data_IF_248513647008
#
_entry.id   IF_248513647008
#
_cell.length_a   1.000
_cell.length_b   1.000
_cell.length_c   1.000
_cell.angle_alpha   90.00
_cell.angle_beta   90.00
_cell.angle_gamma   90.00
#
_symmetry.space_group_name_H-M   'P 1'
#
loop_
_entity.id
_entity.type
_entity.pdbx_description
1 polymer ?
#
# COMPACT_ATOMS: atom_id res chain seq x y z
N UNK A 1 28.36 5.39 -1.65
CA UNK A 1 27.61 4.25 -1.19
C UNK A 1 26.72 3.82 -0.94
N UNK A 2 26.05 2.95 -2.12
CA UNK A 2 24.92 2.50 -2.03
C UNK A 2 24.24 2.75 -0.04
N UNK A 3 23.13 2.14 0.11
CA UNK A 3 22.24 2.41 1.09
C UNK A 3 20.88 1.92 0.94
N UNK A 4 20.25 2.15 2.00
CA UNK A 4 18.81 1.78 1.80
C UNK A 4 18.39 2.49 2.95
N UNK A 5 16.55 3.00 2.75
CA UNK A 5 16.19 4.22 3.64
C UNK A 5 14.55 3.17 3.75
N UNK A 6 14.32 2.60 4.93
CA UNK A 6 13.44 2.33 5.33
C UNK A 6 11.97 2.98 5.73
N UNK A 7 10.75 3.15 4.97
CA UNK A 7 9.79 4.44 5.23
C UNK A 7 8.63 3.73 6.07
N UNK A 8 8.68 4.19 7.25
CA UNK A 8 7.70 3.35 8.14
C UNK A 8 6.16 4.58 8.60
N UNK A 9 5.26 4.18 8.39
CA UNK A 9 4.07 4.89 8.78
C UNK A 9 3.10 4.55 9.79
N UNK A 10 3.02 5.25 10.63
CA UNK A 10 2.33 4.73 12.20
C UNK A 10 1.14 5.27 12.46
N UNK A 11 0.41 4.82 13.75
CA UNK A 11 -0.36 5.21 14.14
C UNK A 11 -0.09 6.39 14.74
N UNK A 12 0.59 6.98 14.96
CA UNK A 12 1.32 8.07 15.54
C UNK A 12 2.59 9.07 15.18
N UNK A 13 2.74 8.96 13.90
CA UNK A 13 3.88 9.63 13.01
C UNK A 13 4.53 9.02 12.70
N UNK A 14 5.79 9.34 11.47
CA UNK A 14 6.69 8.58 10.04
C UNK A 14 8.04 8.68 11.03
N UNK A 15 8.41 7.57 10.80
CA UNK A 15 9.68 7.24 10.72
C UNK A 15 10.58 6.92 9.69
N UNK A 16 11.86 7.49 9.73
CA UNK A 16 12.65 7.18 8.32
C UNK A 16 14.33 6.34 8.69
N UNK A 17 14.36 4.87 8.61
CA UNK A 17 15.00 4.34 9.69
C UNK A 17 16.52 4.62 7.77
N UNK A 18 17.72 4.77 8.11
CA UNK A 18 18.43 4.55 7.08
C UNK A 18 19.74 3.56 7.94
N UNK A 19 19.85 3.45 6.68
CA UNK A 19 20.91 1.72 6.69
C UNK A 19 22.63 2.50 5.60
N UNK A 20 23.68 2.07 5.67
CA UNK A 20 24.40 1.68 4.53
C UNK A 20 23.82 0.45 3.65
N UNK A 21 24.77 -0.08 3.02
CA UNK A 21 24.33 -1.34 2.28
C UNK A 21 24.76 -2.19 2.63
N UNK A 22 25.22 -2.34 3.70
CA UNK A 22 25.27 -3.83 5.09
C UNK A 22 24.68 -3.71 5.56
N UNK A 23 23.53 -3.04 6.01
CA UNK A 23 22.27 -3.24 6.91
C UNK A 23 22.46 -3.26 7.88
N UNK A 24 23.44 -3.55 8.99
CA UNK A 24 23.80 -3.63 10.08
C UNK A 24 23.72 -2.64 11.39
N UNK A 25 23.86 -1.67 11.23
CA UNK A 25 23.53 -0.29 11.83
C UNK A 25 22.21 0.35 11.33
N UNK A 26 21.75 1.16 12.01
CA UNK A 26 20.61 1.93 11.73
C UNK A 26 20.42 2.81 12.32
N UNK A 27 20.13 3.71 11.57
CA UNK A 27 19.84 5.13 12.07
C UNK A 27 18.03 5.28 12.21
N UNK A 28 17.55 6.26 13.08
CA UNK A 28 15.99 6.27 13.34
C UNK A 28 15.67 7.80 13.41
N UNK A 29 15.16 8.34 12.47
CA UNK A 29 14.48 9.70 12.47
C UNK A 29 13.06 9.57 12.39
N UNK A 30 12.71 10.80 13.57
CA UNK A 30 11.09 10.55 13.89
C UNK A 30 10.85 10.49 14.93
N UNK A 31 9.65 10.98 15.53
CA UNK A 31 8.63 10.42 14.61
C UNK A 31 8.26 11.96 14.11
N UNK A 32 8.17 11.97 12.78
CA UNK A 32 7.82 13.26 12.29
C UNK A 32 6.21 12.99 11.86
N UNK A 33 5.37 14.24 11.91
CA UNK A 33 3.92 14.43 12.25
C UNK A 33 3.57 13.86 13.52
N UNK A 34 4.36 14.08 14.21
CA UNK A 34 4.16 13.30 16.02
C UNK A 34 2.56 13.20 16.56
N UNK A 35 1.39 12.52 16.42
CA UNK A 35 0.46 12.26 16.46
C UNK A 35 -0.42 11.88 15.82
N UNK A 36 -0.14 11.95 14.42
CA UNK A 36 -1.32 11.68 13.24
C UNK A 36 -0.74 10.32 12.70
N UNK A 37 -1.89 9.64 12.06
CA UNK A 37 -1.93 8.59 11.39
C UNK A 37 -1.43 8.70 10.22
N UNK A 38 0.28 7.97 9.88
CA UNK A 38 0.66 8.14 8.65
C UNK A 38 0.31 6.71 7.47
N UNK A 39 -0.79 6.66 6.99
CA UNK A 39 -1.80 5.45 6.55
C UNK A 39 -0.31 5.09 5.58
N UNK A 40 0.46 5.97 4.71
CA UNK A 40 1.46 5.56 3.48
C UNK A 40 2.56 6.35 3.69
N UNK A 41 4.03 6.38 3.39
CA UNK A 41 4.87 7.01 3.22
C UNK A 41 5.82 6.33 2.08
N UNK A 42 6.25 7.18 0.76
CA UNK A 42 6.73 6.44 -0.10
C UNK A 42 8.01 7.30 -0.69
N UNK A 43 8.86 7.26 -1.14
CA UNK A 43 9.81 7.82 -1.80
C UNK A 43 9.75 7.82 -3.43
N UNK A 44 9.97 8.07 -4.27
CA UNK A 44 9.81 8.44 -5.51
C UNK A 44 11.19 7.65 -5.70
N UNK A 45 11.39 6.84 -7.05
CA UNK A 45 12.24 6.22 -7.10
C UNK A 45 13.12 7.01 -8.45
N UNK A 46 12.47 8.21 -8.98
CA UNK A 46 13.34 8.79 -9.98
C UNK A 46 13.82 9.93 -9.69
N UNK A 47 13.67 10.30 -7.88
CA UNK A 47 14.71 11.40 -7.18
C UNK A 47 14.40 11.14 -5.98
N UNK A 48 15.68 9.98 -5.33
CA UNK A 48 16.02 9.69 -3.96
C UNK A 48 15.18 10.47 -2.78
N UNK A 49 15.68 11.68 -3.31
CA UNK A 49 14.93 13.23 -1.46
C UNK A 49 13.93 13.20 -1.86
N UNK A 50 12.71 12.63 -2.74
CA UNK A 50 11.42 13.15 -2.79
C UNK A 50 10.85 12.29 -2.40
N UNK A 51 10.12 12.48 -0.99
CA UNK A 51 9.34 11.96 -0.27
C UNK A 51 8.05 12.65 -0.19
N UNK A 52 7.05 11.48 0.15
CA UNK A 52 5.63 11.74 0.27
C UNK A 52 4.84 10.93 1.55
N UNK A 53 4.19 12.01 2.48
CA UNK A 53 3.34 10.99 3.29
C UNK A 53 1.86 11.43 3.42
N UNK A 54 0.86 10.23 3.66
CA UNK A 54 -0.51 10.92 3.97
C UNK A 54 -0.42 10.81 5.38
N UNK A 55 -0.67 12.01 5.46
CA UNK A 55 -0.95 12.50 7.50
C UNK A 55 -2.71 12.32 7.21
N UNK A 56 -3.15 11.31 8.29
CA UNK A 56 -4.74 11.61 8.59
C UNK A 56 -4.98 11.92 9.58
N UNK A 57 -6.43 12.74 10.15
CA UNK A 57 -7.02 12.84 11.71
C UNK A 57 -8.26 12.85 10.89
N UNK A 58 -8.59 12.22 11.97
CA UNK A 58 -10.33 12.67 11.95
C UNK A 58 -10.83 14.02 12.36
N UNK A 59 -9.99 14.89 12.75
CA UNK A 59 -11.14 16.32 13.03
C UNK A 59 -10.41 17.45 12.31
N UNK A 60 -9.17 16.83 11.14
CA UNK A 60 -8.18 17.68 10.52
C UNK A 60 -8.17 17.40 9.12
N UNK A 61 -9.13 16.00 8.57
CA UNK A 61 -9.14 15.99 7.07
C UNK A 61 -7.78 15.04 6.74
N UNK A 62 -7.27 15.06 5.58
CA UNK A 62 -6.39 14.15 5.10
C UNK A 62 -5.40 15.19 4.57
N UNK A 63 -4.27 15.27 4.82
CA UNK A 63 -3.09 15.90 4.23
C UNK A 63 -2.37 14.98 3.47
N UNK A 64 -1.59 15.61 2.69
CA UNK A 64 -0.40 14.91 1.86
C UNK A 64 1.04 16.02 2.50
N UNK A 65 1.94 15.45 2.66
CA UNK A 65 3.21 16.08 3.05
C UNK A 65 4.28 15.71 2.06
N UNK A 66 5.23 16.77 1.86
CA UNK A 66 6.35 16.06 0.71
C UNK A 66 7.60 16.87 1.49
N UNK A 67 8.40 15.92 1.00
CA UNK A 67 10.00 16.20 0.85
C UNK A 67 10.57 16.34 0.09
N UNK A 68 11.64 17.37 0.27
CA UNK A 68 12.52 17.11 -0.82
C UNK A 68 14.62 17.09 -0.82
N UNK A 69 14.54 16.45 0.69
CA UNK A 69 16.07 16.34 1.24
C UNK A 69 15.92 15.21 1.61
N UNK A 70 14.82 14.18 1.52
CA UNK A 70 15.53 12.59 1.66
C UNK A 70 14.81 12.48 3.10
N UNK A 71 13.24 13.22 4.11
CA UNK A 71 12.54 12.88 5.62
C UNK A 71 13.15 13.73 6.27
N UNK A 72 14.39 14.52 5.87
CA UNK A 72 14.83 16.06 6.72
C UNK A 72 13.88 16.54 7.15
N UNK A 73 13.45 17.74 6.27
CA UNK A 73 12.29 18.40 6.47
C UNK A 73 11.33 18.41 5.46
N UNK A 74 9.61 18.49 5.99
CA UNK A 74 8.64 18.25 5.43
C UNK A 74 7.88 19.79 5.11
N UNK A 75 6.99 19.81 4.35
CA UNK A 75 5.96 20.86 4.53
C UNK A 75 5.07 20.32 2.97
N UNK A 76 3.72 21.16 3.43
CA UNK A 76 2.44 20.74 2.73
C UNK A 76 2.92 21.59 1.45
N UNK A 77 2.53 20.58 0.28
CA UNK A 77 2.33 21.29 -1.17
C UNK A 77 1.03 22.30 -1.26
N UNK A 78 1.28 23.30 -2.03
CA UNK A 78 0.40 24.41 -2.32
C UNK A 78 0.72 25.25 -1.16
N UNK A 79 0.78 24.93 -0.20
CA UNK A 79 1.04 26.12 0.99
C UNK A 79 2.29 27.25 0.35
N UNK A 80 1.79 28.41 0.68
CA UNK A 80 3.06 29.78 0.36
C UNK A 80 3.94 29.13 1.20
N UNK A 81 5.45 29.46 0.84
CA UNK A 81 6.44 29.19 1.52
C UNK A 81 6.68 29.86 2.72
N UNK A 82 7.17 29.58 3.60
CA UNK A 82 6.48 30.63 5.82
C UNK A 82 5.64 30.46 5.63
N UNK A 83 4.71 29.99 5.04
CA UNK A 83 3.13 30.10 6.23
C UNK A 83 3.54 29.00 6.68
N UNK A 84 2.64 29.09 7.84
CA UNK A 84 2.31 27.78 8.83
C UNK A 84 1.43 26.97 8.34
N UNK A 85 1.65 25.72 8.50
CA UNK A 85 0.66 24.81 7.73
C UNK A 85 -0.38 24.18 8.97
N UNK A 86 -0.48 24.88 10.00
CA UNK A 86 -1.15 24.84 10.63
C UNK A 86 -1.59 26.37 11.28
N UNK A 87 -3.21 26.42 12.17
CA UNK A 87 -3.63 27.85 12.73
C UNK A 87 -2.86 27.63 14.23
N UNK A 88 -2.96 29.04 14.97
CA UNK A 88 -2.52 28.84 16.34
C UNK A 88 -2.97 27.93 17.53
N UNK A 89 -4.23 27.62 16.91
CA UNK A 89 -4.91 26.43 17.94
C UNK A 89 -4.28 24.79 17.09
N UNK A 90 -3.75 24.56 16.14
CA UNK A 90 -3.36 23.88 15.72
C UNK A 90 -4.00 22.89 15.05
N UNK A 91 -5.26 24.17 14.58
CA UNK A 91 -5.99 23.36 13.19
C UNK A 91 -4.83 23.22 11.93
N UNK A 92 -5.08 22.42 11.24
CA UNK A 92 -4.51 22.70 9.17
C UNK A 92 -5.09 23.17 8.77
N UNK A 93 -4.58 24.49 8.28
CA UNK A 93 -4.85 25.58 7.27
C UNK A 93 -5.23 24.54 5.95
N UNK A 94 -5.24 23.16 5.56
CA UNK A 94 -4.94 22.52 4.36
C UNK A 94 -6.49 22.71 3.29
N UNK A 95 -6.05 23.73 2.48
CA UNK A 95 -6.38 23.82 1.57
C UNK A 95 -5.91 23.23 -0.10
N UNK A 96 -4.73 22.54 0.80
CA UNK A 96 -4.18 21.61 -0.37
C UNK A 96 -4.88 20.05 -0.67
N UNK A 97 -5.48 19.87 0.60
CA UNK A 97 -6.46 18.64 0.53
C UNK A 97 -7.62 18.79 0.44
N UNK A 98 -8.43 19.74 -0.84
CA UNK A 98 -9.58 19.41 -1.16
C UNK A 98 -9.72 18.32 -2.36
N UNK A 99 -9.27 17.85 -2.41
CA UNK A 99 -9.17 16.52 -3.57
C UNK A 99 -9.61 15.80 -2.92
N UNK A 100 -10.09 15.17 -1.30
CA UNK A 100 -10.33 14.08 -0.67
C UNK A 100 -11.93 14.73 -0.15
N UNK A 101 -12.27 15.72 -0.37
CA UNK A 101 -13.26 16.34 -0.05
C UNK A 101 -14.68 16.27 -1.14
N UNK A 102 -14.83 15.45 -2.02
CA UNK A 102 -16.18 15.32 -2.99
C UNK A 102 -17.61 15.29 -2.37
N UNK A 103 -18.00 16.68 -1.81
CA UNK A 103 -19.27 16.69 -1.33
C UNK A 103 -20.13 17.89 -1.98
N UNK A 104 -21.68 17.26 -2.15
CA UNK A 104 -22.63 18.06 -2.93
C UNK A 104 -22.56 20.01 -2.89
N UNK A 105 -22.06 20.41 -1.32
CA UNK A 105 -21.77 21.70 -1.07
C UNK A 105 -20.58 22.35 -2.16
N UNK A 106 -19.16 21.37 -2.52
CA UNK A 106 -18.24 22.19 -3.30
C UNK A 106 -18.65 22.31 -4.42
N UNK A 107 -19.01 20.86 -5.22
CA UNK A 107 -19.37 20.80 -6.25
C UNK A 107 -20.46 21.29 -6.65
N UNK A 108 -21.42 21.12 -6.22
CA UNK A 108 -22.94 21.79 -6.47
C UNK A 108 -23.99 20.19 -6.90
N UNK A 109 -23.43 19.49 -7.16
CA UNK A 109 -23.81 18.20 -7.67
C UNK A 109 -24.10 17.43 -7.09
N UNK A 110 -25.32 16.30 -7.48
CA UNK A 110 -25.45 15.24 -6.37
C UNK A 110 -24.51 14.09 -6.29
N UNK A 111 -23.71 13.71 -4.84
CA UNK A 111 -22.84 12.96 -4.56
C UNK A 111 -23.40 11.34 -5.76
N UNK A 112 -22.03 10.37 -6.40
CA UNK A 112 -22.17 9.79 -6.66
C UNK A 112 -22.67 8.82 -5.83
N UNK A 113 -23.19 7.61 -6.05
CA UNK A 113 -23.61 6.51 -5.37
C UNK A 113 -22.76 4.89 -5.04
N UNK A 114 -21.89 4.03 -3.88
CA UNK A 114 -21.58 2.59 -3.88
C UNK A 114 -22.63 2.37 -3.37
N UNK A 115 -22.58 0.92 -2.96
CA UNK A 115 -23.46 -0.11 -2.32
C UNK A 115 -22.82 -0.13 -0.86
N UNK A 116 -23.90 -0.44 -0.06
CA UNK A 116 -23.33 -0.70 1.34
C UNK A 116 -23.58 -1.98 1.45
N UNK A 117 -23.08 -2.71 2.44
CA UNK A 117 -23.37 -4.12 3.01
C UNK A 117 -25.19 -4.72 3.29
N UNK A 118 -25.56 -3.67 3.20
CA UNK A 118 -27.41 -4.17 2.91
C UNK A 118 -27.85 -4.10 2.17
N UNK A 119 -26.92 -3.74 0.74
CA UNK A 119 -27.63 -3.14 -0.77
C UNK A 119 -28.24 -1.90 -0.53
N UNK A 120 -28.36 -0.99 0.53
CA UNK A 120 -28.55 0.54 0.23
C UNK A 120 -27.53 1.04 -0.46
N UNK A 121 -28.55 2.43 -0.95
CA UNK A 121 -27.30 3.39 -1.96
C UNK A 121 -25.95 4.17 -0.75
N UNK A 122 -24.90 4.36 -0.76
CA UNK A 122 -24.39 5.05 0.39
C UNK A 122 -23.48 6.04 -0.70
N UNK A 123 -23.60 7.51 -0.25
CA UNK A 123 -22.85 8.81 -0.92
C UNK A 123 -21.49 8.11 -0.99
N UNK A 124 -20.80 8.60 -2.06
CA UNK A 124 -19.43 8.56 -2.31
C UNK A 124 -18.77 9.60 -1.61
N UNK A 125 -17.53 9.02 -0.66
CA UNK A 125 -17.22 9.77 0.34
C UNK A 125 -15.68 9.68 0.86
N UNK A 126 -15.26 10.78 0.70
CA UNK A 126 -13.57 10.56 0.52
C UNK A 126 -12.82 10.82 2.09
N UNK A 127 -12.76 9.74 2.20
CA UNK A 127 -11.75 9.78 3.67
C UNK A 127 -10.56 9.43 3.89
N UNK A 128 -9.98 9.08 2.98
CA UNK A 128 -8.55 9.01 3.85
C UNK A 128 -7.52 8.60 2.50
N UNK A 129 -6.47 9.03 2.86
CA UNK A 129 -5.69 8.74 1.78
C UNK A 129 -4.83 7.13 2.01
N UNK A 130 -4.75 6.71 1.29
CA UNK A 130 -4.42 4.75 1.34
C UNK A 130 -2.94 4.29 1.06
N UNK A 131 -2.94 4.99 0.00
CA UNK A 131 -1.51 4.66 -0.91
C UNK A 131 -1.07 5.56 -1.86
N UNK A 132 0.62 6.15 -1.74
CA UNK A 132 0.62 6.83 -2.45
C UNK A 132 1.73 6.89 -3.54
N UNK A 133 1.60 6.74 -4.75
CA UNK A 133 2.85 5.74 -5.78
C UNK A 133 3.30 6.59 -6.70
N UNK A 134 4.66 7.59 -6.67
CA UNK A 134 5.34 7.99 -6.97
C UNK A 134 5.44 7.80 -8.76
N UNK A 135 5.38 8.45 -9.49
CA UNK A 135 5.87 7.97 -11.22
C UNK A 135 7.19 7.90 -11.01
N UNK A 136 7.90 6.41 -12.08
CA UNK A 136 8.86 5.73 -12.27
C UNK A 136 9.83 6.95 -12.75
N UNK A 137 9.54 7.56 -13.32
CA UNK A 137 10.52 8.75 -14.47
C UNK A 137 10.07 9.83 -14.25
N UNK A 138 9.37 10.50 -13.07
CA UNK A 138 9.11 11.77 -13.08
C UNK A 138 8.31 12.22 -11.87
N UNK A 139 9.50 12.97 -11.13
CA UNK A 139 9.61 12.82 -9.63
C UNK A 139 8.70 14.18 -9.06
N UNK A 140 7.70 14.38 -10.06
CA UNK A 140 6.21 15.72 -9.77
C UNK A 140 5.16 14.63 -10.19
N UNK A 141 5.24 13.81 -10.48
CA UNK A 141 4.36 13.11 -10.87
C UNK A 141 3.82 12.02 -10.20
N UNK A 142 2.45 12.06 -8.73
CA UNK A 142 2.44 11.31 -8.36
C UNK A 142 0.54 10.60 -7.96
N UNK A 143 0.53 9.40 -7.75
CA UNK A 143 -0.90 9.03 -7.93
C UNK A 143 -1.50 8.76 -6.53
N UNK A 144 -2.79 8.89 -6.16
CA UNK A 144 -3.18 8.56 -4.67
C UNK A 144 -4.13 8.03 -4.39
N UNK A 145 -4.12 6.62 -3.68
CA UNK A 145 -5.35 5.92 -3.89
C UNK A 145 -6.39 6.31 -2.20
N UNK A 146 -7.79 6.53 -2.42
CA UNK A 146 -8.39 6.84 -1.33
C UNK A 146 -9.74 6.19 -0.89
N UNK A 147 -10.15 6.33 0.19
CA UNK A 147 -11.53 5.93 0.86
C UNK A 147 -12.28 6.67 0.28
N UNK A 148 -13.62 6.65 0.25
CA UNK A 148 -13.85 5.36 -0.16
C UNK A 148 -13.46 5.79 -1.59
N UNK A 149 -13.04 4.22 -2.45
CA UNK A 149 -12.06 3.91 -3.49
C UNK A 149 -12.54 5.06 -4.87
N UNK A 150 -11.25 6.10 -4.97
CA UNK A 150 -11.41 6.72 -6.58
C UNK A 150 -9.76 7.03 -6.29
N UNK A 151 -9.02 7.35 -7.55
CA UNK A 151 -8.14 7.62 -7.78
C UNK A 151 -7.55 8.80 -8.51
N UNK A 152 -6.75 9.51 -7.40
CA UNK A 152 -5.94 10.95 -8.52
C UNK A 152 -4.69 10.59 -8.43
N UNK A 153 -4.63 11.85 -9.19
CA UNK A 153 -3.25 12.18 -9.97
C UNK A 153 -2.78 13.17 -9.89
N UNK A 154 -1.60 13.98 -9.71
CA UNK A 154 -0.96 15.43 -9.22
C UNK A 154 0.65 14.97 -10.31
N UNK A 155 0.45 16.16 -11.28
CA UNK A 155 1.91 16.24 -11.69
C UNK A 155 2.82 17.62 -11.48
N UNK A 156 2.28 18.27 -10.62
CA UNK A 156 3.10 19.29 -10.08
C UNK A 156 3.66 19.24 -8.18
N UNK A 157 4.27 17.77 -8.25
CA UNK A 157 4.33 17.49 -6.80
C UNK A 157 3.32 17.71 -5.85
N UNK A 158 2.51 17.56 -6.03
CA UNK A 158 1.74 17.04 -4.81
C UNK A 158 0.70 18.59 -4.51
N UNK A 159 0.91 19.58 -5.28
CA UNK A 159 0.55 21.07 -5.01
C UNK A 159 -1.14 20.81 -5.77
N UNK A 160 -1.21 20.41 -6.78
CA UNK A 160 -2.74 19.93 -7.19
C UNK A 160 -3.23 18.71 -7.57
N UNK A 161 -3.49 18.51 -7.24
CA UNK A 161 -4.65 16.72 -7.72
C UNK A 161 -5.76 16.75 -8.65
N UNK A 162 -6.00 16.20 -9.45
CA UNK A 162 -7.13 15.77 -10.34
C UNK A 162 -7.31 13.93 -10.33
N UNK A 163 -8.75 14.27 -10.11
CA UNK A 163 -9.14 13.06 -9.77
C UNK A 163 -9.33 12.11 -11.68
N UNK A 164 -9.03 10.99 -11.39
CA UNK A 164 -9.32 10.11 -12.54
C UNK A 164 -10.64 9.74 -12.51
N UNK A 165 -11.46 10.29 -12.83
CA UNK A 165 -12.88 10.00 -12.43
C UNK A 165 -13.44 8.74 -13.34
N UNK A 166 -12.87 8.09 -14.35
CA UNK A 166 -12.75 6.82 -15.04
C UNK A 166 -13.26 5.68 -14.52
N UNK A 167 -12.03 5.95 -13.46
CA UNK A 167 -12.82 4.42 -12.70
C UNK A 167 -13.97 4.69 -11.15
N UNK A 168 -13.87 5.48 -11.14
CA UNK A 168 -15.59 5.90 -10.00
C UNK A 168 -16.89 5.95 -10.95
N UNK A 169 -16.19 6.67 -12.28
CA UNK A 169 -17.48 6.62 -13.30
C UNK A 169 -17.75 5.13 -14.10
N UNK A 170 -16.94 4.34 -13.65
CA UNK A 170 -17.29 2.87 -14.78
C UNK A 170 -18.32 2.27 -14.02
N UNK A 171 -19.54 1.48 -15.05
CA UNK A 171 -20.42 1.06 -14.80
C UNK A 171 -20.73 0.16 -13.99
N UNK A 172 -20.03 -0.44 -13.40
CA UNK A 172 -20.19 -1.34 -11.86
C UNK A 172 -20.44 -0.42 -10.42
N UNK A 173 -19.52 0.96 -10.99
CA UNK A 173 -18.94 1.62 -9.43
C UNK A 173 -20.58 1.50 -8.53
N UNK A 174 -21.52 1.85 -9.39
CA UNK A 174 -22.86 1.79 -8.03
C UNK A 174 -22.89 0.72 -7.35
N UNK A 175 -22.09 -0.65 -7.62
CA UNK A 175 -22.50 -2.22 -7.31
C UNK A 175 -20.89 -2.48 -5.88
N UNK A 176 -20.38 -1.76 -5.75
CA UNK A 176 -18.92 -1.64 -5.36
C UNK A 176 -19.50 -1.37 -3.88
N UNK A 177 -18.91 -2.28 -2.63
CA UNK A 177 -19.08 -2.58 -1.64
C UNK A 177 -17.72 -2.38 -0.57
N UNK A 178 -17.59 -1.93 0.01
CA UNK A 178 -16.58 -1.81 1.27
C UNK A 178 -16.64 -2.76 1.70
N UNK A 179 -14.75 -3.59 1.83
CA UNK A 179 -14.06 -4.78 2.56
C UNK A 179 -14.58 -4.29 4.23
N UNK A 180 -14.53 -5.12 5.19
CA UNK A 180 -14.26 -4.84 6.74
C UNK A 180 -13.51 -3.68 7.25
N UNK A 181 -12.51 -3.09 5.82
CA UNK A 181 -11.33 -1.93 6.71
C UNK A 181 -12.23 -0.94 5.55
N UNK A 182 -12.96 -0.92 4.93
CA UNK A 182 -13.30 0.54 4.38
C UNK A 182 -13.10 -0.09 2.67
N UNK A 183 -13.82 0.70 1.96
CA UNK A 183 -13.62 0.56 0.08
C UNK A 183 -12.65 1.45 0.03
N UNK A 184 -11.43 1.19 0.18
CA UNK A 184 -9.94 1.57 0.16
C UNK A 184 -9.46 1.11 -1.17
N UNK A 185 -9.01 1.98 -1.75
CA UNK A 185 -7.38 1.33 -2.86
C UNK A 185 -6.88 1.41 -2.60
N UNK A 186 -5.91 0.90 -1.94
CA UNK A 186 -4.78 0.60 -1.44
C UNK A 186 -3.47 -0.05 -1.85
N UNK A 187 -3.45 -0.23 -3.14
CA UNK A 187 -2.56 -0.31 -3.94
C UNK A 187 -2.64 0.16 -5.77
N UNK A 188 -1.47 0.53 -5.57
CA UNK A 188 -1.35 0.91 -7.49
C UNK A 188 0.06 0.39 -7.73
N UNK A 189 -0.23 -0.31 -9.14
CA UNK A 189 1.32 -0.63 -9.73
C UNK A 189 1.51 0.18 -10.88
N UNK A 190 2.63 0.68 -11.18
CA UNK A 190 2.47 1.40 -13.12
C UNK A 190 3.54 0.34 -13.21
N UNK A 191 3.19 -0.43 -15.28
CA UNK A 191 3.91 -0.32 -15.43
C UNK A 191 5.03 0.27 -16.18
N UNK A 192 6.46 -0.54 -15.95
CA UNK A 192 7.55 -0.04 -16.13
C UNK A 192 7.99 -0.57 -18.31
N UNK A 193 6.75 -0.98 -18.38
CA UNK A 193 7.17 -1.34 -19.95
C UNK A 193 6.21 -0.58 -20.67
N UNK A 194 5.15 0.27 -19.89
CA UNK A 194 4.18 0.42 -20.56
C UNK A 194 3.09 1.64 -20.05
N UNK A 195 3.58 2.57 -20.64
CA UNK A 195 3.91 4.44 -19.33
C UNK A 195 1.96 4.67 -19.08
N UNK A 196 1.07 4.06 -20.15
CA UNK A 196 0.05 3.82 -19.94
C UNK A 196 -0.69 3.14 -19.34
N UNK A 197 0.28 2.18 -18.44
CA UNK A 197 -1.10 0.97 -18.02
C UNK A 197 -0.88 0.76 -16.30
N UNK A 198 -1.86 0.64 -15.63
CA UNK A 198 -2.05 1.40 -13.82
C UNK A 198 -2.97 -0.13 -13.75
N UNK A 199 -1.92 -1.12 -12.89
CA UNK A 199 -3.06 -1.63 -11.75
C UNK A 199 -3.15 -1.05 -10.54
N UNK A 200 -4.65 -0.90 -10.15
CA UNK A 200 -5.36 -1.03 -9.16
C UNK A 200 -5.78 -2.32 -8.67
N UNK A 201 -6.02 -2.37 -7.04
CA UNK A 201 -6.32 -3.13 -6.07
C UNK A 201 -7.53 -2.04 -5.08
N UNK A 202 -8.95 -2.42 -4.36
CA UNK A 202 -9.38 -2.01 -4.14
C UNK A 202 -10.38 -3.03 -3.42
N UNK A 203 -10.58 -3.12 -1.89
CA UNK A 203 -11.26 -3.92 -1.06
C UNK A 203 -12.75 -3.39 -0.82
N UNK A 204 -13.95 -3.68 -1.11
CA UNK A 204 -14.09 -5.21 -2.00
C UNK A 204 -15.00 -4.64 -3.59
N UNK A 205 -14.14 -4.26 -4.21
CA UNK A 205 -14.15 -3.96 -5.37
C UNK A 205 -13.44 -4.89 -6.90
N UNK A 206 -12.34 -5.34 -6.02
CA UNK A 206 -11.38 -6.51 -7.27
C UNK A 206 -10.44 -5.79 -7.48
N UNK A 207 -9.66 -5.91 -8.32
CA UNK A 207 -8.60 -5.77 -9.51
C UNK A 207 -9.20 -4.87 -10.76
N UNK A 208 -8.34 -3.62 -11.02
CA UNK A 208 -8.98 -2.98 -12.22
C UNK A 208 -7.28 -2.65 -12.87
N UNK A 209 -7.57 -2.73 -14.06
CA UNK A 209 -6.35 -1.94 -14.82
C UNK A 209 -6.80 -1.05 -15.88
N UNK A 210 -6.32 -0.03 -15.98
CA UNK A 210 -6.03 1.11 -17.35
C UNK A 210 -4.69 0.64 -18.21
N UNK A 211 -4.90 1.19 -19.86
CA UNK A 211 -3.86 0.86 -20.42
C UNK A 211 -4.01 2.33 -21.38
N UNK A 212 -4.27 3.49 -20.87
CA UNK A 212 -4.65 4.80 -21.11
C UNK A 212 -4.42 5.84 -20.21
N UNK A 213 -3.60 5.65 -19.46
CA UNK A 213 -3.30 6.37 -17.82
C UNK A 213 -4.26 6.64 -17.17
N UNK A 214 -5.01 5.78 -16.99
CA UNK A 214 -6.59 6.07 -16.19
C UNK A 214 -8.14 6.79 -16.35
N UNK A 215 -7.64 6.97 -17.70
CA UNK A 215 -8.68 7.44 -18.85
C UNK A 215 -9.92 6.60 -18.52
N UNK A 216 -9.86 4.93 -18.76
CA UNK A 216 -10.33 3.88 -18.48
C UNK A 216 -9.82 3.20 -17.80
N UNK A 217 -11.04 2.17 -17.32
CA UNK A 217 -10.46 1.39 -16.70
C UNK A 217 -11.34 -0.42 -16.87
N UNK A 218 -11.05 -1.44 -16.66
CA UNK A 218 -11.43 -2.49 -16.81
C UNK A 218 -11.40 -3.60 -15.80
N UNK A 219 -12.57 -4.47 -15.15
CA UNK A 219 -12.01 -5.33 -14.02
C UNK A 219 -11.04 -6.40 -14.38
N UNK A 220 -10.00 -6.72 -13.69
CA UNK A 220 -9.26 -8.26 -14.32
C UNK A 220 -9.41 -8.95 -13.33
N UNK A 221 -11.00 -9.94 -13.03
CA UNK A 221 -10.75 -10.69 -11.53
C UNK A 221 -11.08 -12.58 -12.14
N UNK A 222 -11.00 -11.95 -13.37
CA UNK A 222 -11.74 -13.76 -14.07
C UNK A 222 -10.94 -14.87 -13.55
N UNK A 223 -11.29 -15.72 -12.44
CA UNK A 223 -10.50 -16.96 -12.23
C UNK A 223 -10.29 -16.52 -11.04
N UNK A 224 -10.79 -15.28 -9.70
CA UNK A 224 -10.88 -15.16 -8.80
C UNK A 224 -12.41 -15.50 -8.23
N UNK A 225 -12.08 -16.35 -6.97
CA UNK A 225 -13.50 -16.71 -5.99
C UNK A 225 -13.79 -16.45 -5.15
N UNK A 226 -15.49 -15.77 -4.13
CA UNK A 226 -14.93 -15.15 -3.33
C UNK A 226 -16.44 -15.52 -2.83
N UNK A 227 -16.93 -16.69 -1.80
CA UNK A 227 -17.49 -17.10 -1.15
C UNK A 227 -18.82 -16.38 -0.51
N UNK A 228 -18.61 -15.06 -0.31
CA UNK A 228 -18.80 -14.09 0.76
C UNK A 228 -19.98 -13.39 -0.13
N UNK A 229 -19.59 -13.22 -1.69
CA UNK A 229 -20.70 -12.31 -2.43
C UNK A 229 -21.84 -13.48 -3.15
N UNK A 230 -22.72 -12.88 -3.28
CA UNK A 230 -23.78 -14.09 -4.20
C UNK A 230 -23.68 -14.59 -5.34
N UNK A 231 -22.67 -14.13 -5.80
CA UNK A 231 -22.25 -15.34 -7.70
C UNK A 231 -20.61 -14.82 -7.00
N UNK A 232 -19.90 -15.99 -6.62
CA UNK A 232 -18.60 -16.48 -6.34
C UNK A 232 -17.44 -16.38 -7.68
N UNK A 233 -18.20 -16.12 -8.88
CA UNK A 233 -17.51 -15.48 -9.92
C UNK A 233 -17.35 -14.26 -10.06
N UNK A 234 -18.37 -13.53 -9.71
CA UNK A 234 -18.56 -12.16 -10.49
C UNK A 234 -17.57 -11.86 -10.62
N UNK A 235 -17.51 -10.62 -11.77
CA UNK A 235 -16.54 -9.73 -12.33
C UNK A 235 -15.82 -8.49 -11.36
N UNK A 236 -16.96 -8.37 -10.43
CA UNK A 236 -16.25 -7.31 -9.00
C UNK A 236 -16.51 -8.01 -7.65
N UNK A 237 -16.47 -7.33 -6.60
CA UNK A 237 -16.62 -7.68 -5.58
C UNK A 237 -15.25 -8.44 -4.30
N UNK A 238 -14.71 -8.86 -5.13
CA UNK A 238 -13.64 -9.18 -4.72
C UNK A 238 -12.60 -9.38 -3.90
N UNK A 239 -12.54 -9.47 -2.52
CA UNK A 239 -11.81 -8.31 -1.28
C UNK A 239 -10.06 -8.93 -2.04
N UNK A 240 -9.72 -8.00 -2.17
CA UNK A 240 -7.90 -8.35 -2.48
C UNK A 240 -7.38 -7.12 -1.29
N UNK A 241 -6.32 -8.02 -0.76
CA UNK A 241 -5.85 -7.23 0.56
C UNK A 241 -4.47 -6.54 0.04
N UNK A 242 -3.43 -6.85 -1.43
CA UNK A 242 -2.39 -5.93 -1.92
C UNK A 242 -2.00 -7.23 -3.36
N UNK A 243 -1.90 -6.25 -4.24
CA UNK A 243 -0.89 -6.89 -5.74
C UNK A 243 0.23 -6.33 -5.38
N UNK A 244 1.19 -7.23 -6.57
CA UNK A 244 2.47 -7.52 -6.07
C UNK A 244 2.98 -7.92 -7.97
N UNK A 245 4.07 -7.02 -8.62
CA UNK A 245 4.64 -6.85 -9.63
C UNK A 245 6.37 -6.74 -9.75
N UNK A 246 6.71 -7.60 -9.96
CA UNK A 246 8.47 -7.71 -10.36
C UNK A 246 8.36 -6.48 -11.67
N UNK A 247 9.35 -5.62 -11.54
CA UNK A 247 9.52 -4.60 -12.42
C UNK A 247 9.86 -5.33 -13.77
N UNK A 248 10.97 -6.05 -13.95
CA UNK A 248 11.32 -6.90 -15.16
C UNK A 248 10.47 -8.08 -15.79
N UNK A 249 9.20 -8.12 -14.88
CA UNK A 249 8.00 -9.07 -15.38
C UNK A 249 6.72 -8.74 -15.33
N UNK A 250 6.52 -7.24 -16.05
CA UNK A 250 5.21 -6.59 -15.57
C UNK A 250 4.07 -7.28 -15.77
N UNK A 251 3.88 -8.51 -16.95
CA UNK A 251 3.02 -9.13 -17.36
C UNK A 251 2.56 -10.26 -16.46
N UNK A 252 3.51 -10.56 -15.37
CA UNK A 252 3.13 -11.47 -14.21
C UNK A 252 2.84 -10.92 -13.02
N UNK A 253 1.47 -11.06 -12.49
CA UNK A 253 1.23 -10.42 -10.84
C UNK A 253 0.89 -11.55 -10.17
N UNK A 254 1.02 -11.02 -8.78
CA UNK A 254 0.87 -12.21 -7.61
C UNK A 254 0.54 -10.82 -6.72
N UNK A 255 -0.88 -11.72 -6.05
CA UNK A 255 -2.13 -11.02 -5.11
C UNK A 255 -2.14 -11.90 -4.11
N UNK A 256 -2.20 -11.31 -2.77
CA UNK A 256 -2.86 -11.56 -1.23
C UNK A 256 -4.33 -11.21 -1.31
N UNK A 257 -5.18 -12.20 -1.55
CA UNK A 257 -6.86 -12.06 -1.69
C UNK A 257 -7.12 -12.29 -0.06
N UNK A 258 -8.40 -12.02 0.33
CA UNK A 258 -9.11 -12.21 1.31
C UNK A 258 -8.16 -13.63 1.84
N UNK A 259 -9.01 -14.64 1.20
CA UNK A 259 -8.48 -16.27 1.19
C UNK A 259 -7.74 -16.31 0.12
N UNK A 260 -6.35 -16.92 -0.35
CA UNK A 260 -5.68 -17.87 -0.68
C UNK A 260 -4.63 -16.47 -1.95
N UNK A 261 -3.39 -16.94 -1.97
CA UNK A 261 -2.27 -16.47 -2.85
C UNK A 261 -2.70 -16.56 -4.09
N UNK A 262 -2.62 -15.50 -5.39
CA UNK A 262 -3.35 -15.86 -6.30
C UNK A 262 -1.84 -15.66 -7.60
N UNK A 263 -1.77 -16.16 -8.56
CA UNK A 263 -0.76 -15.67 -9.57
C UNK A 263 -1.77 -15.40 -10.79
N UNK A 264 -1.05 -14.47 -11.53
CA UNK A 264 -1.35 -13.96 -13.30
C UNK A 264 -0.30 -14.25 -13.90
N UNK A 265 -0.51 -14.84 -15.29
CA UNK A 265 0.60 -14.72 -16.08
C UNK A 265 0.70 -14.23 -17.29
N UNK A 266 -0.27 -13.38 -17.32
CA UNK A 266 -1.38 -12.64 -18.64
C UNK A 266 -1.34 -11.08 -18.37
N UNK A 267 -1.35 -10.34 -17.79
CA UNK A 267 -0.89 -9.15 -17.19
C UNK A 267 -2.62 -9.19 -16.46
N UNK A 268 -3.09 -9.90 -15.96
CA UNK A 268 -4.55 -10.08 -14.83
C UNK A 268 -5.50 -10.51 -15.46
N UNK A 269 -5.28 -10.60 -16.92
CA UNK A 269 -6.48 -11.08 -17.70
C UNK A 269 -7.29 -12.57 -17.17
N UNK A 270 -6.06 -13.52 -16.35
CA UNK A 270 -7.29 -14.31 -15.09
C UNK A 270 -5.77 -14.87 -13.99
N UNK A 271 -6.66 -15.43 -13.12
CA UNK A 271 -5.52 -15.82 -12.30
C UNK A 271 -6.25 -17.32 -11.79
N UNK A 272 -4.95 -17.62 -11.14
CA UNK A 272 -4.90 -19.22 -10.49
C UNK A 272 -4.47 -18.96 -9.14
N UNK A 273 -5.17 -20.18 -8.01
CA UNK A 273 -4.59 -19.67 -6.87
C UNK A 273 -3.55 -20.73 -6.97
N UNK A 274 -2.50 -20.19 -5.84
CA UNK A 274 -0.90 -20.30 -5.99
C UNK A 274 -0.32 -20.34 -4.05
N UNK A 275 -1.37 -21.03 -3.13
CA UNK A 275 -1.32 -21.01 -2.20
C UNK A 275 -0.40 -22.62 -1.66
N UNK A 276 -0.44 -23.41 -2.39
CA UNK A 276 0.61 -24.30 -2.06
C UNK A 276 0.54 -24.99 -0.56
N UNK A 277 1.52 -25.25 0.49
CA UNK A 277 1.35 -25.47 1.34
C UNK A 277 1.74 -24.49 2.51
N UNK A 278 1.07 -23.27 2.21
CA UNK A 278 0.86 -22.13 3.63
C UNK A 278 0.06 -22.98 4.96
N UNK A 279 0.63 -22.47 5.78
CA UNK A 279 -0.21 -23.08 6.64
C UNK A 279 -1.80 -22.66 7.16
N UNK A 280 -1.92 -21.40 6.01
CA UNK A 280 -3.56 -20.87 6.18
C UNK A 280 -3.30 -19.91 5.05
N UNK A 281 -4.78 -19.85 4.61
CA UNK A 281 -4.63 -19.01 3.25
C UNK A 281 -4.89 -17.38 3.19
N UNK A 282 -5.48 -17.16 4.95
CA UNK A 282 -5.64 -15.79 5.46
C UNK A 282 -4.07 -15.08 5.34
N UNK A 283 -4.07 -13.87 4.53
CA UNK A 283 -2.81 -12.56 5.02
C UNK A 283 -2.81 -11.45 4.20
N UNK A 284 -2.28 -10.25 4.69
CA UNK A 284 -2.53 -9.17 4.08
C UNK A 284 -1.74 -8.49 3.36
N UNK A 285 0.10 -9.11 3.67
CA UNK A 285 0.90 -8.15 2.29
C UNK A 285 1.45 -9.38 1.62
N UNK A 286 1.91 -8.76 0.30
CA UNK A 286 2.88 -9.60 -0.27
C UNK A 286 3.74 -8.95 -1.27
N UNK A 287 5.06 -9.19 -1.51
CA UNK A 287 5.70 -8.68 -1.99
C UNK A 287 6.64 -9.68 -2.78
N UNK A 288 7.71 -8.75 -3.79
CA UNK A 288 8.34 -9.75 -5.02
C UNK A 288 9.42 -9.38 -5.05
N UNK A 289 10.66 -10.60 -4.72
CA UNK A 289 12.09 -10.15 -4.46
C UNK A 289 12.71 -8.96 -5.98
N UNK A 290 13.08 -8.40 -5.45
CA UNK A 290 13.80 -7.44 -6.77
C UNK A 290 14.63 -7.86 -7.74
N UNK A 291 15.35 -9.26 -7.16
CA UNK A 291 15.76 -9.56 -8.75
C UNK A 291 15.42 -11.05 -9.14
N UNK A 292 15.04 -11.50 -8.56
CA UNK A 292 14.20 -13.14 -8.86
C UNK A 292 12.52 -12.95 -8.90
N UNK A 293 12.02 -12.65 -10.23
CA UNK A 293 10.46 -12.11 -10.58
C UNK A 293 9.59 -13.74 -10.00
N UNK A 294 10.24 -15.25 -10.05
CA UNK A 294 9.75 -15.92 -8.88
C UNK A 294 9.83 -16.30 -7.43
N UNK A 295 10.63 -15.08 -6.57
CA UNK A 295 10.71 -15.04 -5.58
C UNK A 295 9.39 -14.12 -5.16
N UNK A 296 8.61 -14.67 -4.14
CA UNK A 296 7.88 -13.79 -3.12
C UNK A 296 7.49 -14.20 -2.11
N UNK A 297 7.08 -13.48 -1.10
CA UNK A 297 6.31 -13.18 0.41
C UNK A 297 5.34 -13.20 0.51
N UNK A 298 4.53 -13.67 1.83
CA UNK A 298 4.08 -13.16 2.31
C UNK A 298 4.02 -13.46 3.95
N UNK A 299 3.17 -13.22 4.84
CA UNK A 299 3.04 -13.12 5.94
C UNK A 299 1.63 -13.77 6.69
N UNK A 300 1.36 -15.47 6.63
CA UNK A 300 -0.12 -15.67 6.75
C UNK A 300 -0.16 -15.11 8.60
N UNK A 301 -1.58 -15.32 8.54
CA UNK A 301 -1.97 -15.03 10.00
C UNK A 301 -3.52 -16.09 10.36
N UNK A 302 -3.65 -16.30 11.32
CA UNK A 302 -4.69 -17.50 11.26
C UNK A 302 -6.30 -17.47 10.93
N UNK A 303 -6.61 -16.47 10.73
CA UNK A 303 -7.98 -16.41 9.44
C UNK A 303 -7.72 -15.05 9.86
N UNK A 304 -9.48 -14.63 8.94
CA UNK A 304 -10.13 -13.53 8.91
C UNK A 304 -10.96 -12.73 10.19
N UNK A 305 -10.86 -13.77 11.10
CA UNK A 305 -11.58 -13.21 12.51
C UNK A 305 -10.24 -12.83 13.67
N UNK A 306 -9.18 -14.11 13.37
CA UNK A 306 -8.01 -13.99 14.16
C UNK A 306 -6.86 -13.52 13.39
N UNK A 307 -6.44 -11.94 13.62
CA UNK A 307 -5.31 -11.57 12.72
C UNK A 307 -4.16 -11.47 13.89
N UNK A 308 -3.96 -12.83 14.01
CA UNK A 308 -2.48 -12.70 14.70
C UNK A 308 -1.77 -14.00 14.48
N UNK A 309 -0.64 -15.08 14.07
CA UNK A 309 0.47 -15.76 13.34
C UNK A 309 -0.17 -16.49 14.05
N UNK A 310 -0.33 -17.96 12.91
CA UNK A 310 -0.78 -19.37 13.90
C UNK A 310 0.05 -19.86 14.78
N UNK A 311 -0.31 -20.40 16.03
CA UNK A 311 0.00 -21.15 16.97
C UNK A 311 0.90 -19.95 17.77
N UNK A 312 0.59 -18.40 17.84
CA UNK A 312 1.60 -17.15 18.28
C UNK A 312 3.14 -17.04 17.38
N UNK A 313 3.27 -17.76 16.56
CA UNK A 313 4.96 -17.66 15.88
C UNK A 313 4.69 -17.21 14.26
N UNK A 314 5.45 -15.58 14.66
CA UNK A 314 5.69 -15.15 13.70
C UNK A 314 6.81 -15.76 12.26
N UNK A 315 5.93 -15.65 11.36
CA UNK A 315 6.83 -16.69 10.51
C UNK A 315 6.38 -16.01 8.93
N UNK A 316 7.74 -15.35 8.70
CA UNK A 316 7.48 -14.68 6.74
C UNK A 316 7.93 -16.19 5.88
N UNK A 317 6.95 -16.09 4.94
CA UNK A 317 6.98 -17.72 3.77
C UNK A 317 7.49 -17.18 2.50
N UNK A 318 8.31 -17.73 1.81
CA UNK A 318 9.12 -17.21 0.96
C UNK A 318 8.82 -18.38 -0.06
N UNK A 319 8.47 -18.29 -1.31
CA UNK A 319 7.97 -19.23 -2.32
C UNK A 319 9.42 -18.76 -3.65
N UNK A 320 10.37 -19.35 -3.90
CA UNK A 320 11.09 -19.40 -4.58
C UNK A 320 10.33 -20.10 -6.32
N UNK A 321 9.60 -20.35 -6.42
CA UNK A 321 8.50 -20.86 -7.71
C UNK A 321 7.61 -20.28 -7.80
N UNK A 322 7.51 -19.20 -7.69
CA UNK A 322 5.97 -18.05 -8.02
C UNK A 322 4.78 -19.32 -6.93
N UNK A 323 5.06 -19.52 -6.00
CA UNK A 323 3.81 -19.65 -5.22
C UNK A 323 3.37 -21.55 -5.04
N UNK A 324 4.15 -22.28 -5.71
CA UNK A 324 4.11 -23.54 -5.90
C UNK A 324 4.67 -24.39 -4.85
N UNK A 325 5.69 -24.07 -4.05
CA UNK A 325 6.28 -24.25 -2.71
C UNK A 325 6.24 -23.04 -1.81
N UNK A 326 6.11 -23.20 -0.56
CA UNK A 326 6.79 -22.16 0.47
C UNK A 326 7.60 -22.82 1.42
N UNK A 327 8.47 -21.86 1.58
CA UNK A 327 9.35 -22.47 2.91
C UNK A 327 9.04 -20.89 4.16
N UNK A 328 8.90 -21.44 5.15
CA UNK A 328 9.25 -20.86 6.69
C UNK A 328 10.47 -20.35 7.12
N UNK A 329 9.75 -18.97 6.76
CA UNK A 329 11.29 -18.05 7.33
C UNK A 329 11.32 -17.86 8.80
N UNK A 330 11.85 -18.28 10.07
CA UNK A 330 11.46 -18.14 11.07
C UNK A 330 13.05 -17.60 11.94
N UNK A 331 14.33 -17.70 11.15
CA UNK A 331 15.42 -17.65 12.14
C UNK A 331 15.29 -15.78 12.82
N UNK A 332 15.44 -15.63 13.81
CA UNK A 332 15.32 -14.44 13.95
C UNK A 332 14.07 -13.40 14.84
N UNK A 333 13.17 -14.26 14.04
CA UNK A 333 11.34 -13.90 14.60
C UNK A 333 10.75 -14.12 15.88
N UNK A 334 10.12 -14.15 16.68
CA UNK A 334 9.25 -14.67 17.85
C UNK A 334 8.19 -16.30 17.70
N UNK A 335 8.93 -17.38 17.87
CA UNK A 335 8.77 -18.38 17.66
C UNK A 335 7.39 -18.71 19.07
N UNK A 336 7.20 -17.56 19.91
CA UNK A 336 6.07 -18.11 21.12
C UNK A 336 5.68 -17.01 21.17
N UNK A 337 4.15 -16.51 21.86
CA UNK A 337 3.66 -15.41 22.28
C UNK A 337 3.67 -14.11 21.66
N UNK A 338 3.74 -14.03 20.23
CA UNK A 338 3.35 -13.58 19.08
C UNK A 338 2.30 -13.19 18.15
N UNK A 339 1.28 -12.46 19.19
CA UNK A 339 0.03 -11.78 18.76
C UNK A 339 0.02 -10.71 17.67
N UNK A 340 0.69 -10.68 16.79
CA UNK A 340 1.13 -9.54 16.01
C UNK A 340 0.43 -9.34 14.46
N UNK A 341 0.01 -8.57 14.31
CA UNK A 341 -0.27 -9.06 12.48
C UNK A 341 0.91 -8.16 11.61
N UNK A 342 0.79 -8.32 10.44
CA UNK A 342 1.62 -7.27 9.43
C UNK A 342 0.64 -6.97 8.53
N UNK A 343 0.45 -5.49 8.37
CA UNK A 343 -0.59 -4.92 7.73
C UNK A 343 -0.48 -5.06 6.05
N UNK A 344 -1.46 -4.73 5.12
CA UNK A 344 -1.15 -4.71 3.99
C UNK A 344 0.04 -3.88 2.98
N UNK A 345 0.06 -3.07 3.14
CA UNK A 345 1.11 -2.04 3.18
C UNK A 345 2.47 -2.24 3.65
N UNK A 346 2.70 -3.14 5.19
CA UNK A 346 3.77 -3.11 5.51
C UNK A 346 4.86 -4.36 5.60
N UNK A 347 5.17 -4.30 4.31
CA UNK A 347 6.56 -5.20 3.75
C UNK A 347 7.12 -4.65 2.57
N UNK A 348 7.84 -4.21 2.36
CA UNK A 348 8.88 -4.30 1.21
C UNK A 348 10.28 -4.60 1.09
N UNK A 349 10.58 -4.52 -0.27
CA UNK A 349 12.00 -5.10 -0.74
C UNK A 349 12.95 -4.04 -1.08
N UNK A 350 14.03 -4.34 -0.72
CA UNK A 350 15.26 -3.74 -1.41
C UNK A 350 15.83 -4.04 -2.57
N UNK A 351 16.25 -3.09 -2.71
CA UNK A 351 17.57 -3.74 -4.66
C UNK A 351 18.93 -3.79 -4.47
N UNK A 352 19.41 -3.80 -3.21
CA UNK A 352 21.06 -4.29 -3.04
C UNK A 352 20.88 -5.80 -3.47
N UNK A 353 22.42 -6.26 -3.21
CA UNK A 353 22.53 -7.64 -3.24
C UNK A 353 23.40 -7.76 -2.09
N UNK A 354 23.14 -8.79 -1.57
CA UNK A 354 21.60 -8.90 -1.22
C UNK A 354 20.18 -8.90 -1.09
N UNK A 355 19.22 -9.24 -1.89
CA UNK A 355 17.70 -8.21 -1.54
C UNK A 355 17.44 -8.29 0.07
N UNK A 356 17.24 -7.32 0.17
CA UNK A 356 17.11 -6.85 1.78
C UNK A 356 15.09 -7.20 1.76
N UNK A 357 14.99 -7.49 2.79
CA UNK A 357 13.06 -7.72 2.77
C UNK A 357 12.86 -7.08 4.43
N UNK A 358 12.01 -6.20 4.31
CA UNK A 358 11.39 -5.86 5.37
C UNK A 358 9.91 -5.59 6.24
N UNK A 359 9.59 -5.83 6.86
CA UNK A 359 8.09 -5.63 7.53
C UNK A 359 8.04 -4.77 8.98
N UNK A 360 6.76 -4.24 8.97
CA UNK A 360 6.41 -3.69 10.22
C UNK A 360 5.41 -4.06 10.60
N UNK A 361 5.24 -4.35 12.18
CA UNK A 361 4.17 -5.14 12.92
C UNK A 361 3.16 -3.87 13.14
N UNK A 362 1.56 -4.87 14.27
CA UNK A 362 1.09 -3.70 14.83
C UNK A 362 1.44 -3.70 16.35
N UNK A 363 2.33 -4.37 16.92
CA UNK A 363 2.63 -4.15 17.65
C UNK A 363 4.29 -3.30 17.51
N UNK A 364 4.01 -2.56 16.85
CA UNK A 364 5.15 -1.89 16.55
C UNK A 364 6.74 -1.85 16.47
N UNK A 365 6.65 -2.98 15.96
CA UNK A 365 8.37 -3.75 15.66
C UNK A 365 8.94 -3.72 14.47
N UNK A 366 10.02 -3.20 13.53
CA UNK A 366 10.09 -3.32 12.45
C UNK A 366 11.31 -4.46 11.91
N UNK A 367 11.18 -4.97 11.64
CA UNK A 367 12.08 -6.43 11.39
C UNK A 367 12.76 -5.96 9.44
N UNK A 368 14.15 -6.64 9.62
CA UNK A 368 14.98 -6.30 8.49
C UNK A 368 15.58 -7.56 8.38
N UNK A 369 15.61 -8.23 7.24
CA UNK A 369 16.34 -9.26 6.54
C UNK A 369 17.24 -8.24 5.50
N UNK A 370 18.38 -8.70 5.73
CA UNK A 370 20.09 -8.67 4.92
C UNK A 370 20.13 -9.66 4.26
N UNK A 371 19.57 -10.40 3.52
CA UNK A 371 20.03 -12.05 3.18
C UNK A 371 18.55 -12.95 2.66
N UNK A 372 17.63 -11.47 2.08
CA UNK A 372 16.44 -12.55 1.38
C UNK A 372 15.47 -13.08 2.48
N UNK A 373 15.61 -13.17 3.16
CA UNK A 373 15.05 -13.65 4.54
C UNK A 373 15.58 -14.80 5.20
N UNK A 374 16.72 -15.53 5.24
CA UNK A 374 17.34 -16.63 5.53
C UNK A 374 17.41 -16.48 7.16
N UNK A 375 17.65 -14.96 7.34
CA UNK A 375 17.52 -14.27 8.85
C UNK A 375 17.22 -12.98 9.19
N UNK A 376 16.84 -12.67 10.12
CA UNK A 376 16.08 -11.57 10.87
C UNK A 376 16.36 -11.33 12.13
N UNK A 377 16.75 -9.53 11.88
CA UNK A 377 16.78 -9.17 13.25
C UNK A 377 15.60 -7.94 13.32
N UNK A 378 15.14 -7.31 14.33
CA UNK A 378 14.51 -6.14 14.75
C UNK A 378 15.17 -5.01 14.41
N UNK A 379 14.87 -3.89 13.47
CA UNK A 379 15.72 -2.52 13.11
C UNK A 379 15.20 -1.97 14.26
N UNK A 380 14.23 -1.49 15.01
CA UNK A 380 13.18 -0.61 15.84
C UNK A 380 12.13 -1.55 16.42
N UNK A 381 11.76 -0.98 17.66
CA UNK A 381 10.98 -2.04 18.54
C UNK A 381 9.95 -0.81 19.50
N UNK A 382 9.08 -0.93 19.89
CA UNK A 382 8.46 -0.36 20.52
C UNK A 382 8.06 1.75 19.40
N UNK A 383 7.71 1.19 18.64
CA UNK A 383 7.10 2.02 17.53
C UNK A 383 5.42 2.35 17.96
N UNK A 384 4.95 3.31 17.70
CA UNK A 384 2.92 3.58 17.39
C UNK A 384 2.98 1.72 16.32
N UNK A 385 1.54 1.27 16.56
CA UNK A 385 1.36 0.22 15.47
C UNK A 385 1.22 0.57 13.85
N UNK A 386 2.65 -0.23 13.23
CA UNK A 386 2.86 0.20 12.06
C UNK A 386 1.50 0.09 10.96
N UNK A 387 1.18 0.97 10.10
CA UNK A 387 0.74 0.71 8.99
C UNK A 387 1.37 0.13 7.82
N UNK A 388 2.11 1.16 7.07
CA UNK A 388 3.04 0.45 6.31
C UNK A 388 4.66 0.55 5.96
N UNK A 389 5.51 -0.20 5.52
CA UNK A 389 6.60 0.24 5.37
C UNK A 389 7.03 -0.08 3.51
N UNK A 390 7.82 0.87 3.40
CA UNK A 390 8.31 1.25 1.92
C UNK A 390 9.21 1.19 1.91
N UNK A 391 10.46 0.85 1.30
CA UNK A 391 11.86 0.87 0.96
C UNK A 391 12.25 1.55 -0.46
N UNK A 392 13.34 2.66 -0.18
CA UNK A 392 14.02 3.36 -1.11
C UNK A 392 15.80 2.59 -1.35
N UNK A 393 15.55 2.10 -2.34
CA UNK A 393 17.63 1.88 -2.51
C UNK A 393 18.27 2.98 -2.98
N UNK A 394 19.12 3.46 -2.13
CA UNK A 394 19.92 4.48 -2.35
C UNK A 394 21.12 4.16 -3.17
N UNK A 395 21.75 4.95 -4.05
CA UNK A 395 23.12 5.18 -5.01
C UNK A 395 23.89 4.72 -4.26
#
# INVERSE_FOLDING_TARGET
MSGVRVLVGTRKGAFVLTADGKRQRWEVSGPHFGGWEIYHLKGSPADPNRLYASECSSWFGQIIQRSDDGGKTWHQPGTPAGEPTTTPDGMSKGESNKFVFDTSSETGKPLTTHQWYDGTAHPWEFKRVWHLEPSLTDPDTVYAGVEDAALFRSTDGGQTWQELAGLRGHGSGSRWQPGAGGMCLHTILLDPSHPGRIFIAISAAGVFRSDDAGKTWRPINRGLKSQYIPDPNAEIGHCVHRIAMHRSRPGVLFMQKHWDVMRSDDGGESWREVSGNLPTDFGFPIDVHAHEPETIYVVPIKSDSEHYPPEGKLRVYRSRTGGNEWQALTKGLPQRDCYVNVLRDAMAVDALEPCGVYFGTTGGQVYGSANAGDTWAPIVRDLPAVLSVEVQTLP
#
